data_IF_225399761518
#
_entry.id   IF_225399761518
#
_cell.length_a   1.000
_cell.length_b   1.000
_cell.length_c   1.000
_cell.angle_alpha   90.00
_cell.angle_beta   90.00
_cell.angle_gamma   90.00
#
_symmetry.space_group_name_H-M   'P 1'
#
loop_
_entity.id
_entity.type
_entity.pdbx_description
1 polymer ?
#
# COMPACT_ATOMS: atom_id res chain seq x y z
N UNK A 1 11.13 51.31 -16.94
CA UNK A 1 10.63 50.47 -15.83
C UNK A 1 12.60 49.81 -15.44
N UNK A 2 12.79 50.43 -14.37
CA UNK A 2 14.42 50.58 -14.02
C UNK A 2 15.39 49.18 -14.21
N UNK A 3 15.43 48.64 -15.15
CA UNK A 3 16.61 47.37 -15.62
C UNK A 3 17.24 47.07 -14.52
N UNK A 4 17.20 47.35 -13.03
CA UNK A 4 17.78 46.66 -11.88
C UNK A 4 16.84 46.44 -11.08
N UNK A 5 15.72 46.82 -10.86
CA UNK A 5 14.14 46.49 -10.20
C UNK A 5 13.43 45.21 -10.99
N UNK A 6 13.93 45.37 -12.71
CA UNK A 6 13.16 43.60 -13.13
C UNK A 6 14.26 42.72 -12.87
N UNK A 7 15.40 42.78 -12.96
CA UNK A 7 16.07 41.70 -12.72
C UNK A 7 16.14 41.36 -10.88
N UNK A 8 16.05 42.38 -9.99
CA UNK A 8 15.07 42.08 -8.57
C UNK A 8 14.39 41.14 -8.50
N UNK A 9 12.83 41.56 -9.14
CA UNK A 9 11.72 41.36 -9.22
C UNK A 9 12.08 39.86 -9.78
N UNK A 10 12.78 39.28 -10.94
CA UNK A 10 12.84 38.12 -11.74
C UNK A 10 14.07 37.42 -10.88
N UNK A 11 14.68 37.83 -10.26
CA UNK A 11 15.43 37.00 -9.06
C UNK A 11 14.67 36.63 -8.08
N UNK A 12 13.44 37.35 -7.16
CA UNK A 12 12.39 36.76 -6.17
C UNK A 12 11.47 36.05 -7.01
N UNK A 13 10.97 36.21 -8.02
CA UNK A 13 10.26 35.05 -9.01
C UNK A 13 10.86 33.77 -9.09
N UNK A 14 12.41 33.67 -9.34
CA UNK A 14 12.73 32.25 -9.52
C UNK A 14 12.88 32.28 -8.21
N UNK A 15 13.66 32.52 -7.38
CA UNK A 15 14.43 31.94 -5.61
C UNK A 15 12.96 31.96 -4.98
N UNK A 16 11.96 32.37 -5.41
CA UNK A 16 11.33 32.55 -3.76
C UNK A 16 9.28 32.31 -4.78
N UNK A 17 9.41 32.35 -5.68
CA UNK A 17 7.83 32.53 -6.41
C UNK A 17 7.73 30.92 -6.83
N UNK A 18 8.47 30.48 -7.67
CA UNK A 18 9.10 29.13 -8.74
C UNK A 18 8.97 28.20 -7.47
N UNK A 19 9.91 28.18 -6.60
CA UNK A 19 9.83 27.20 -5.53
C UNK A 19 8.79 26.51 -4.81
N UNK A 20 7.86 27.80 -4.34
CA UNK A 20 6.94 27.99 -3.58
C UNK A 20 5.91 27.24 -4.27
N UNK A 21 5.24 27.83 -5.76
CA UNK A 21 4.68 27.09 -6.26
C UNK A 21 4.69 25.60 -6.63
N UNK A 22 6.38 25.25 -6.83
CA UNK A 22 6.01 23.93 -7.48
C UNK A 22 5.95 22.95 -6.50
N UNK A 23 6.50 23.54 -4.88
CA UNK A 23 5.93 22.72 -3.38
C UNK A 23 4.45 22.33 -3.48
N UNK A 24 3.72 23.87 -3.42
CA UNK A 24 2.35 23.74 -3.69
C UNK A 24 1.50 22.87 -4.51
N UNK A 25 1.79 22.90 -5.85
CA UNK A 25 1.59 22.27 -6.94
C UNK A 25 1.76 20.96 -6.90
N UNK A 26 3.22 20.49 -6.18
CA UNK A 26 3.27 19.14 -5.48
C UNK A 26 2.35 18.58 -4.97
N UNK A 27 1.77 19.61 -3.87
CA UNK A 27 0.77 18.95 -2.42
C UNK A 27 -0.45 18.60 -3.23
N UNK A 28 -0.71 19.85 -4.12
CA UNK A 28 -2.28 19.19 -4.65
C UNK A 28 -1.83 18.00 -5.60
N UNK A 29 -1.40 17.72 -6.41
CA UNK A 29 -0.68 16.54 -6.85
C UNK A 29 -0.96 15.07 -5.89
N UNK A 30 -0.45 15.06 -4.93
CA UNK A 30 -0.13 14.29 -3.68
C UNK A 30 -1.69 14.18 -3.37
N UNK A 31 -3.14 15.08 -3.22
CA UNK A 31 -4.47 15.45 -3.21
C UNK A 31 -5.31 14.26 -4.32
N UNK A 32 -4.60 14.29 -5.81
CA UNK A 32 -4.80 13.74 -6.72
C UNK A 32 -4.44 12.13 -6.43
N UNK A 33 -3.89 11.58 -5.64
CA UNK A 33 -3.33 10.30 -5.81
C UNK A 33 -4.16 9.50 -4.14
N UNK A 34 -4.10 10.24 -3.39
CA UNK A 34 -5.04 9.77 -2.11
C UNK A 34 -6.65 9.73 -2.67
N UNK A 35 -7.04 10.95 -3.58
CA UNK A 35 -8.18 11.08 -4.48
C UNK A 35 -8.46 11.38 -5.67
N UNK A 36 -8.38 10.05 -6.52
CA UNK A 36 -8.16 9.93 -8.07
C UNK A 36 -9.60 9.79 -7.74
N UNK A 37 -9.67 10.25 -9.07
CA UNK A 37 -11.55 10.56 -10.12
C UNK A 37 -12.27 9.32 -9.73
N UNK A 38 -13.18 9.12 -10.84
CA UNK A 38 -13.88 7.71 -10.84
C UNK A 38 -12.98 6.49 -11.49
N UNK A 39 -12.95 5.55 -10.65
CA UNK A 39 -12.44 4.49 -10.70
C UNK A 39 -12.86 4.01 -12.51
N UNK A 40 -12.02 3.14 -12.83
CA UNK A 40 -12.64 2.48 -14.46
C UNK A 40 -13.45 1.40 -14.16
N UNK A 41 -12.80 0.64 -13.32
CA UNK A 41 -13.75 -0.63 -12.67
C UNK A 41 -13.72 -0.61 -10.84
N UNK A 42 -14.21 -1.66 -10.42
CA UNK A 42 -13.91 -1.96 -8.92
C UNK A 42 -14.89 -3.28 -8.75
N UNK A 43 -13.95 -4.00 -8.05
CA UNK A 43 -14.32 -5.39 -7.64
C UNK A 43 -14.72 -5.52 -6.20
N UNK A 44 -15.99 -5.32 -5.67
CA UNK A 44 -15.96 -5.53 -4.27
C UNK A 44 -15.45 -7.44 -3.69
N UNK A 45 -15.01 -7.04 -2.52
CA UNK A 45 -14.70 -8.21 -1.82
C UNK A 45 -15.49 -8.14 -0.27
N UNK A 46 -15.21 -9.02 0.76
CA UNK A 46 -16.08 -9.74 1.89
C UNK A 46 -14.72 -9.97 2.49
N UNK A 47 -14.27 -9.33 3.32
CA UNK A 47 -13.37 -9.94 4.16
C UNK A 47 -13.77 -10.55 5.45
N UNK A 48 -14.00 -11.85 6.15
CA UNK A 48 -14.39 -12.45 7.15
C UNK A 48 -13.21 -12.96 8.04
N UNK A 49 -13.02 -12.44 8.77
CA UNK A 49 -12.03 -12.82 10.62
C UNK A 49 -13.24 -13.41 11.29
N UNK A 50 -12.65 -14.51 11.54
CA UNK A 50 -13.08 -15.34 12.48
C UNK A 50 -12.81 -15.64 13.91
N UNK A 51 -13.25 -15.98 14.88
CA UNK A 51 -12.76 -15.68 16.48
C UNK A 51 -11.71 -16.69 16.70
N UNK A 52 -11.39 -17.70 15.53
CA UNK A 52 -10.69 -19.00 15.68
C UNK A 52 -8.87 -18.29 15.23
N UNK A 53 -9.29 -16.70 14.20
CA UNK A 53 -8.38 -16.07 14.19
C UNK A 53 -7.80 -15.94 12.70
N UNK A 54 -8.86 -16.60 11.71
CA UNK A 54 -8.67 -16.91 10.38
C UNK A 54 -9.37 -15.94 9.66
N UNK A 55 -8.58 -15.59 8.45
CA UNK A 55 -9.06 -14.45 7.38
C UNK A 55 -9.89 -15.54 6.07
N UNK A 56 -10.90 -15.07 5.81
CA UNK A 56 -10.62 -15.55 4.37
C UNK A 56 -11.69 -14.66 3.38
N UNK A 57 -11.57 -14.69 2.59
CA UNK A 57 -11.21 -13.21 1.05
C UNK A 57 -12.54 -13.82 0.17
N UNK A 58 -13.84 -13.02 -0.28
CA UNK A 58 -14.52 -14.00 -0.82
C UNK A 58 -14.54 -12.64 -1.67
N UNK A 59 -15.37 -12.46 -3.02
CA UNK A 59 -15.90 -11.96 -3.46
C UNK A 59 -17.37 -11.73 -3.26
N UNK A 60 -18.12 -10.26 -3.14
CA UNK A 60 -19.14 -10.17 -2.81
C UNK A 60 -20.19 -11.19 -3.65
N UNK A 61 -20.12 -11.50 -4.44
CA UNK A 61 -20.54 -13.19 -5.46
C UNK A 61 -20.53 -14.27 -4.94
N UNK A 62 -19.55 -14.68 -4.71
CA UNK A 62 -19.23 -16.05 -3.76
C UNK A 62 -19.89 -15.86 -2.10
N UNK A 63 -19.78 -14.59 -1.50
CA UNK A 63 -19.90 -14.29 -0.47
C UNK A 63 -22.13 -14.76 -0.50
N UNK A 64 -22.66 -13.93 -1.54
CA UNK A 64 -24.11 -13.94 -1.66
C UNK A 64 -24.55 -15.23 -1.91
N UNK A 65 -23.67 -15.97 -2.66
CA UNK A 65 -23.54 -17.62 -3.10
C UNK A 65 -23.96 -18.72 -1.46
N UNK A 66 -23.00 -18.18 -1.04
CA UNK A 66 -22.66 -18.82 0.05
C UNK A 66 -23.95 -18.72 1.23
N UNK A 67 -24.47 -17.43 1.60
CA UNK A 67 -25.36 -17.11 2.25
C UNK A 67 -26.87 -17.72 2.03
N UNK A 68 -26.95 -17.57 0.39
CA UNK A 68 -27.90 -18.20 -0.28
C UNK A 68 -28.03 -19.97 -0.08
N UNK A 69 -26.91 -20.41 -0.02
CA UNK A 69 -26.70 -21.96 0.15
C UNK A 69 -27.14 -22.52 1.51
N UNK A 70 -27.20 -21.42 2.52
CA UNK A 70 -27.19 -21.75 3.95
C UNK A 70 -26.09 -21.03 4.93
N UNK A 71 -25.07 -21.57 3.67
CA UNK A 71 -23.44 -21.29 5.04
C UNK A 71 -24.15 -19.82 5.74
N UNK A 72 -23.41 -19.51 6.78
CA UNK A 72 -23.11 -18.83 8.12
C UNK A 72 -21.81 -18.67 8.55
N UNK A 73 -21.27 -17.11 8.10
CA UNK A 73 -20.04 -17.06 9.02
C UNK A 73 -20.32 -17.57 10.33
N UNK A 74 -19.07 -18.27 11.06
CA UNK A 74 -19.33 -18.87 12.54
C UNK A 74 -19.58 -17.93 13.57
N UNK A 75 -20.49 -17.61 14.73
CA UNK A 75 -20.66 -16.92 15.21
C UNK A 75 -19.51 -16.03 16.12
N UNK A 76 -19.74 -14.70 15.85
CA UNK A 76 -18.63 -13.69 16.44
C UNK A 76 -17.67 -13.79 15.59
N UNK A 77 -18.09 -13.60 13.98
CA UNK A 77 -16.84 -13.92 13.25
C UNK A 77 -17.36 -11.69 12.60
N UNK A 78 -16.01 -11.39 12.57
CA UNK A 78 -15.94 -9.98 11.63
C UNK A 78 -15.98 -9.87 10.10
N UNK A 79 -16.84 -9.06 9.59
CA UNK A 79 -16.90 -9.07 7.90
C UNK A 79 -16.06 -7.27 7.74
N UNK A 80 -15.63 -7.31 6.79
CA UNK A 80 -15.02 -6.08 6.29
C UNK A 80 -15.34 -6.23 4.76
N UNK A 81 -16.11 -4.89 4.12
CA UNK A 81 -16.37 -5.03 3.05
C UNK A 81 -14.90 -3.99 2.18
N UNK A 82 -14.47 -4.60 2.01
CA UNK A 82 -13.41 -3.57 1.08
C UNK A 82 -13.56 -3.94 -0.43
N UNK A 83 -13.19 -2.48 -1.50
CA UNK A 83 -13.14 -2.01 -2.48
C UNK A 83 -11.90 -2.15 -3.36
N UNK A 84 -12.14 -2.78 -4.40
CA UNK A 84 -10.49 -2.58 -4.83
C UNK A 84 -10.46 -1.73 -6.35
N UNK A 85 -10.14 -0.59 -6.59
CA UNK A 85 -10.46 0.19 -7.47
C UNK A 85 -9.12 -0.43 -8.88
N UNK A 86 -9.46 0.02 -9.97
CA UNK A 86 -8.48 0.57 -11.08
C UNK A 86 -8.43 1.73 -11.79
N UNK A 87 -7.72 2.23 -11.75
CA UNK A 87 -7.51 3.27 -12.40
C UNK A 87 -6.48 3.37 -13.66
N UNK A 88 -5.72 2.45 -14.17
CA UNK A 88 -5.13 1.80 -14.81
C UNK A 88 -5.71 1.02 -15.80
N UNK A 89 -5.53 -0.13 -16.05
CA UNK A 89 -6.28 -0.85 -17.06
C UNK A 89 -7.74 -1.32 -17.03
N UNK A 90 -8.35 -1.03 -16.04
CA UNK A 90 -9.68 -1.15 -15.84
C UNK A 90 -9.92 -2.84 -15.40
N UNK A 91 -8.63 -3.34 -14.69
CA UNK A 91 -8.95 -4.65 -14.00
C UNK A 91 -8.16 -4.38 -12.80
N UNK A 92 -9.39 -4.39 -11.77
CA UNK A 92 -8.22 -3.89 -10.13
C UNK A 92 -7.30 -5.09 -9.95
N UNK A 93 -7.76 -6.26 -9.84
CA UNK A 93 -6.56 -7.47 -9.67
C UNK A 93 -5.30 -7.33 -10.93
N UNK A 94 -5.38 -6.93 -12.10
CA UNK A 94 -4.34 -6.60 -12.59
C UNK A 94 -3.85 -5.48 -12.26
N UNK A 95 -4.04 -4.44 -12.16
CA UNK A 95 -3.40 -3.53 -11.87
C UNK A 95 -2.71 -3.52 -10.40
N UNK A 96 -3.29 -4.07 -9.39
CA UNK A 96 -2.22 -4.49 -8.21
C UNK A 96 -1.50 -5.37 -8.71
N UNK A 97 -1.62 -6.48 -9.39
CA UNK A 97 -0.23 -7.61 -9.71
C UNK A 97 1.01 -6.85 -10.26
N UNK A 98 0.62 -6.10 -11.41
CA UNK A 98 1.69 -5.37 -12.33
C UNK A 98 2.63 -4.00 -11.19
N UNK A 99 1.12 -3.43 -10.02
CA UNK A 99 2.06 -2.56 -9.69
C UNK A 99 2.83 -3.38 -8.03
N UNK A 100 2.65 -4.54 -8.01
CA UNK A 100 3.64 -5.25 -6.69
C UNK A 100 4.82 -5.85 -7.01
N UNK A 101 4.49 -6.58 -8.93
CA UNK A 101 5.42 -7.33 -8.93
C UNK A 101 6.45 -6.63 -10.05
N UNK A 102 6.12 -5.56 -10.49
CA UNK A 102 7.41 -5.02 -11.13
C UNK A 102 8.86 -4.47 -10.62
N UNK A 103 9.56 -4.53 -11.51
CA UNK A 103 10.70 -3.99 -11.19
C UNK A 103 11.18 -3.00 -10.75
N UNK A 104 11.17 -2.87 -9.76
CA UNK A 104 11.67 -1.18 -8.86
C UNK A 104 13.13 -1.41 -8.31
N UNK A 105 13.71 0.05 -8.26
CA UNK A 105 14.96 -0.01 -7.78
C UNK A 105 14.43 0.26 -6.32
N UNK A 106 13.41 1.01 -5.59
CA UNK A 106 13.37 1.14 -4.24
C UNK A 106 11.82 0.79 -4.18
N UNK A 107 11.80 0.30 -3.33
CA UNK A 107 10.17 0.58 -2.40
C UNK A 107 10.39 0.65 -0.83
N UNK A 108 9.04 1.77 -1.12
CA UNK A 108 8.43 2.58 0.27
C UNK A 108 7.41 2.09 0.89
N UNK A 109 7.44 1.87 2.36
CA UNK A 109 6.28 0.88 2.71
C UNK A 109 6.36 3.16 3.88
N UNK A 110 4.60 4.14 3.40
CA UNK A 110 4.49 5.11 4.35
C UNK A 110 3.83 4.33 5.06
N UNK A 111 3.99 4.53 6.26
CA UNK A 111 3.31 4.32 7.63
C UNK A 111 2.32 4.39 7.86
N UNK A 112 1.97 5.72 7.63
CA UNK A 112 0.90 6.84 7.95
C UNK A 112 1.30 7.82 8.44
N UNK A 113 0.34 8.64 9.29
CA UNK A 113 0.76 9.81 9.83
C UNK A 113 1.97 9.99 11.17
N UNK A 114 2.56 10.62 11.54
CA UNK A 114 3.82 10.43 12.06
C UNK A 114 3.35 10.38 13.56
N UNK A 115 2.11 10.35 13.69
CA UNK A 115 1.08 10.42 15.02
C UNK A 115 1.21 8.76 15.66
N UNK A 116 2.10 7.97 14.72
CA UNK A 116 2.06 6.49 14.73
C UNK A 116 3.09 6.54 15.61
N UNK A 117 4.05 7.19 15.37
CA UNK A 117 4.96 7.63 16.66
C UNK A 117 4.93 7.03 18.04
N UNK A 118 3.41 7.53 18.19
CA UNK A 118 2.88 7.57 19.77
C UNK A 118 2.56 6.19 19.82
N UNK A 119 2.84 5.10 19.00
CA UNK A 119 2.50 3.30 19.58
C UNK A 119 3.64 3.11 20.10
N UNK A 120 4.89 3.77 20.38
CA UNK A 120 5.86 3.11 20.79
C UNK A 120 5.95 3.51 22.63
N UNK A 121 5.72 4.73 22.34
CA UNK A 121 5.72 5.32 23.72
C UNK A 121 4.74 5.79 24.57
N UNK A 122 3.48 6.53 23.80
CA UNK A 122 2.51 6.76 23.94
C UNK A 122 0.64 6.07 23.41
N UNK A 123 0.81 5.09 23.87
CA UNK A 123 -0.30 4.41 23.11
C UNK A 123 -1.41 4.94 22.89
N UNK A 124 -2.00 5.81 23.32
CA UNK A 124 -3.35 6.13 24.24
C UNK A 124 -3.08 7.57 23.64
N UNK A 125 -2.45 7.87 23.05
CA UNK A 125 -2.18 9.57 21.95
C UNK A 125 -2.77 8.97 20.44
N UNK A 126 -2.38 7.80 20.31
CA UNK A 126 -2.43 6.99 18.68
C UNK A 126 -4.35 7.35 18.34
N UNK A 127 -4.53 8.32 17.50
CA UNK A 127 -5.81 7.90 16.59
C UNK A 127 -6.27 6.40 16.22
N UNK A 128 -6.53 5.57 16.69
CA UNK A 128 -6.58 4.19 16.05
C UNK A 128 -6.15 2.49 17.43
N UNK A 129 -6.05 1.67 16.01
CA UNK A 129 -5.17 0.67 17.32
C UNK A 129 -3.91 0.30 16.80
N UNK A 130 -3.05 0.88 17.34
CA UNK A 130 -1.18 0.47 17.67
C UNK A 130 -1.38 -0.89 17.17
N UNK A 131 -1.93 -2.14 17.67
CA UNK A 131 -1.54 -3.63 17.83
C UNK A 131 -1.97 -3.57 15.91
N UNK A 132 -2.68 -3.68 15.14
CA UNK A 132 -3.32 -3.84 14.58
C UNK A 132 -2.31 -3.11 13.07
N UNK A 133 -2.24 -1.71 13.39
CA UNK A 133 -1.33 -0.83 12.80
C UNK A 133 0.42 -1.50 12.17
N UNK A 134 0.62 -1.84 13.51
CA UNK A 134 2.34 -2.67 14.12
C UNK A 134 2.40 -3.71 12.70
N UNK A 135 0.86 -4.78 12.61
CA UNK A 135 1.07 -5.97 12.20
C UNK A 135 0.66 -5.66 10.50
N UNK A 136 -0.44 -4.73 9.94
CA UNK A 136 -0.75 -4.15 8.85
C UNK A 136 0.96 -3.67 8.65
N UNK A 137 1.24 -2.74 8.86
CA UNK A 137 3.16 -2.20 8.92
C UNK A 137 3.90 -3.52 8.39
N UNK A 138 4.14 -4.23 9.18
CA UNK A 138 4.59 -5.72 8.99
C UNK A 138 4.57 -6.71 8.08
N UNK A 139 3.06 -7.15 7.84
CA UNK A 139 2.87 -7.86 7.30
C UNK A 139 2.92 -7.46 5.47
N UNK A 140 2.42 -6.13 5.03
CA UNK A 140 2.83 -5.27 3.83
C UNK A 140 3.88 -5.10 3.57
N UNK A 141 5.41 -4.56 4.72
CA UNK A 141 6.31 -4.79 4.36
C UNK A 141 7.01 -5.66 4.03
N UNK A 142 6.47 -7.24 4.94
CA UNK A 142 6.89 -8.18 4.18
C UNK A 142 6.64 -9.09 3.03
N UNK A 143 5.29 -8.85 2.54
CA UNK A 143 4.80 -9.57 1.26
C UNK A 143 5.33 -8.20 0.33
N UNK A 144 5.92 -7.37 0.38
CA UNK A 144 6.81 -6.57 -0.83
C UNK A 144 8.26 -6.66 -0.87
N UNK A 145 8.56 -6.91 0.64
CA UNK A 145 10.05 -7.66 0.49
C UNK A 145 10.65 -8.49 -0.05
N UNK A 146 9.48 -9.72 0.38
CA UNK A 146 9.81 -10.89 -0.55
C UNK A 146 9.26 -10.78 -1.98
N UNK A 147 8.39 -10.04 -2.59
CA UNK A 147 8.19 -10.32 -4.11
C UNK A 147 9.77 -9.43 -4.63
N UNK A 148 9.77 -7.77 -4.23
CA UNK A 148 10.82 -7.73 -4.12
C UNK A 148 12.09 -8.32 -4.49
N UNK A 149 12.64 -9.09 -3.19
CA UNK A 149 13.87 -10.50 -3.34
C UNK A 149 13.51 -11.41 -4.08
N UNK A 150 12.26 -11.88 -4.44
CA UNK A 150 12.33 -12.71 -5.99
C UNK A 150 12.89 -12.31 -7.08
N UNK A 151 12.64 -11.05 -7.87
CA UNK A 151 12.99 -10.45 -8.14
C UNK A 151 14.69 -10.38 -8.60
N UNK A 152 15.03 -9.86 -7.19
CA UNK A 152 16.66 -10.36 -7.39
C UNK A 152 17.51 -11.24 -7.02
N UNK A 153 16.68 -12.40 -6.82
CA UNK A 153 17.20 -13.96 -6.80
C UNK A 153 17.37 -14.19 -7.80
N UNK A 154 16.02 -14.01 -9.19
CA UNK A 154 16.31 -14.15 -10.51
C UNK A 154 17.41 -13.89 -10.77
N UNK A 155 17.60 -12.84 -10.98
CA UNK A 155 18.94 -12.00 -11.20
C UNK A 155 19.90 -12.32 -10.26
N UNK A 156 20.13 -12.97 -9.49
CA UNK A 156 21.13 -13.62 -8.95
C UNK A 156 21.59 -14.81 -9.71
N UNK A 157 20.48 -15.33 -9.85
CA UNK A 157 20.77 -16.92 -10.82
C UNK A 157 21.03 -16.60 -12.31
N UNK A 158 20.45 -15.48 -13.24
CA UNK A 158 21.02 -14.91 -14.10
C UNK A 158 22.66 -15.01 -14.06
N UNK A 159 23.03 -14.03 -13.58
CA UNK A 159 24.60 -13.70 -12.95
C UNK A 159 25.24 -15.06 -13.16
N UNK A 160 24.57 -16.30 -12.85
CA UNK A 160 25.57 -17.50 -12.45
C UNK A 160 25.63 -17.33 -10.96
N UNK A 161 24.18 -17.28 -10.07
CA UNK A 161 25.21 -17.40 -8.97
C UNK A 161 24.15 -18.95 -8.51
N UNK A 162 24.70 -19.87 -7.18
CA UNK A 162 24.39 -20.63 -6.88
C UNK A 162 23.47 -20.35 -6.09
N UNK A 163 22.15 -21.03 -5.58
CA UNK A 163 21.04 -20.93 -5.14
C UNK A 163 21.28 -19.78 -3.38
N UNK A 164 22.33 -20.42 -2.71
CA UNK A 164 22.69 -20.21 -1.60
C UNK A 164 23.24 -18.39 -1.61
N UNK A 165 24.49 -18.32 -2.58
CA UNK A 165 24.63 -16.66 -3.17
C UNK A 165 23.65 -16.00 -3.72
N UNK A 166 22.78 -16.60 -4.53
CA UNK A 166 21.43 -15.99 -5.36
C UNK A 166 20.58 -15.05 -4.08
N UNK A 167 20.08 -16.60 -2.75
CA UNK A 167 19.40 -15.86 -2.17
C UNK A 167 19.97 -14.90 -0.94
N UNK A 168 21.13 -15.03 -0.38
CA UNK A 168 22.15 -13.87 0.07
C UNK A 168 22.05 -12.49 -0.67
N UNK A 169 22.29 -12.42 -1.68
CA UNK A 169 22.50 -11.38 -3.07
C UNK A 169 20.84 -10.71 -2.86
N UNK A 170 19.99 -11.80 -2.93
CA UNK A 170 18.27 -11.34 -3.04
C UNK A 170 18.46 -10.36 -1.39
N UNK A 171 18.45 -10.89 -0.63
CA UNK A 171 18.38 -10.50 1.11
C UNK A 171 18.90 -8.97 1.07
N UNK A 172 20.00 -9.14 0.50
CA UNK A 172 20.92 -8.20 0.87
C UNK A 172 20.59 -6.95 -0.38
N UNK A 173 20.33 -7.02 -1.41
CA UNK A 173 19.87 -5.94 -2.14
C UNK A 173 18.69 -5.12 -1.67
N UNK A 174 17.51 -6.10 -1.13
CA UNK A 174 16.54 -5.61 -0.63
C UNK A 174 16.64 -5.25 0.56
N UNK A 175 17.42 -5.27 1.56
CA UNK A 175 17.43 -4.54 2.50
C UNK A 175 18.18 -3.18 2.07
N UNK A 176 18.72 -3.13 1.49
CA UNK A 176 19.78 -1.68 0.93
C UNK A 176 18.35 -0.55 0.12
N UNK A 177 17.39 -1.65 -0.21
CA UNK A 177 16.42 -0.51 -0.91
C UNK A 177 15.34 0.06 -0.53
N UNK A 178 15.02 -1.07 0.66
CA UNK A 178 13.62 -0.61 1.31
C UNK A 178 14.08 0.58 2.26
N UNK A 179 13.10 1.55 2.23
CA UNK A 179 12.49 2.66 3.03
C UNK A 179 11.17 2.53 3.73
N UNK A 180 11.55 2.98 4.90
CA UNK A 180 10.21 3.18 5.87
C UNK A 180 10.25 5.00 6.37
N UNK A 181 9.12 5.05 5.96
CA UNK A 181 8.68 6.86 6.45
C UNK A 181 7.47 7.15 6.66
N UNK A 182 6.90 7.98 7.37
CA UNK A 182 5.89 8.60 7.76
C UNK A 182 5.52 9.69 6.51
N UNK A 183 3.59 9.60 6.51
CA UNK A 183 3.27 10.46 5.71
C UNK A 183 3.01 12.18 5.99
N UNK A 184 4.17 12.15 6.57
CA UNK A 184 4.47 13.71 6.58
C UNK A 184 4.31 15.07 5.04
N UNK A 185 4.52 16.37 5.53
CA UNK A 185 4.33 16.93 4.72
C UNK A 185 5.51 16.69 3.01
N UNK A 186 6.83 16.92 3.43
CA UNK A 186 7.89 16.21 2.71
C UNK A 186 7.48 15.17 1.81
N UNK A 187 6.79 13.78 2.67
CA UNK A 187 6.36 12.46 2.13
C UNK A 187 5.66 12.78 1.38
N UNK A 188 4.14 13.63 1.33
CA UNK A 188 2.78 13.92 0.72
C UNK A 188 4.04 14.83 -0.59
N UNK A 189 4.80 16.12 -0.51
CA UNK A 189 5.43 16.20 -1.95
C UNK A 189 6.15 15.68 -2.38
N UNK A 190 6.56 14.56 -1.88
CA UNK A 190 7.70 13.27 -2.74
C UNK A 190 7.10 12.56 -3.72
N UNK A 191 5.90 12.00 -3.01
CA UNK A 191 5.04 11.70 -3.85
C UNK A 191 4.30 12.07 -5.05
N UNK A 192 3.63 13.33 -4.25
CA UNK A 192 3.08 14.41 -5.43
C UNK A 192 3.96 15.01 -6.43
N UNK A 193 4.93 15.00 -6.40
CA UNK A 193 6.24 15.19 -7.49
C UNK A 193 6.82 14.20 -8.21
N UNK A 194 6.12 12.80 -7.56
CA UNK A 194 6.84 11.60 -8.00
C UNK A 194 8.17 10.78 -8.16
N UNK A 195 8.86 11.73 -6.78
CA UNK A 195 10.11 11.65 -6.37
C UNK A 195 9.67 10.25 -5.80
N UNK A 196 8.85 9.21 -5.21
CA UNK A 196 8.25 8.11 -4.53
C UNK A 196 7.22 7.88 -5.32
N UNK A 197 7.17 6.57 -5.71
CA UNK A 197 5.49 6.43 -6.36
C UNK A 197 5.56 5.90 -7.76
N UNK A 198 6.75 6.01 -8.52
CA UNK A 198 6.59 5.98 -10.15
C UNK A 198 6.91 4.61 -10.17
N UNK A 199 7.75 4.76 -12.08
CA UNK A 199 7.93 3.05 -12.29
C UNK A 199 9.27 2.55 -12.05
N UNK A 200 10.40 3.68 -11.18
CA UNK A 200 11.51 2.97 -11.11
C UNK A 200 11.77 2.55 -9.20
N UNK A 201 10.43 3.00 -7.92
CA UNK A 201 10.08 3.59 -6.93
C UNK A 201 8.76 2.70 -6.68
N UNK A 202 8.37 1.84 -5.77
CA UNK A 202 7.30 0.94 -5.24
C UNK A 202 7.12 2.29 -3.97
N UNK A 203 6.01 2.79 -4.00
CA UNK A 203 5.16 3.66 -3.26
C UNK A 203 4.04 2.56 -2.05
N UNK A 204 3.85 2.28 -1.55
CA UNK A 204 2.82 1.71 -0.47
C UNK A 204 2.51 2.52 0.78
N UNK A 205 1.26 3.14 0.82
CA UNK A 205 0.79 4.31 1.61
C UNK A 205 -0.46 3.86 2.41
N UNK A 206 -0.41 3.50 3.57
CA UNK A 206 -1.05 3.37 4.50
C UNK A 206 -2.07 5.21 5.15
N UNK A 207 -3.33 5.10 4.46
CA UNK A 207 -4.32 5.64 4.96
C UNK A 207 -5.06 5.42 6.10
N UNK A 208 -5.39 5.73 7.41
CA UNK A 208 -6.24 4.77 8.10
C UNK A 208 -6.93 5.80 9.22
N UNK A 209 -7.28 5.75 10.50
CA UNK A 209 -8.07 6.56 11.23
C UNK A 209 -7.65 7.74 11.38
N UNK A 210 -5.97 7.97 11.86
CA UNK A 210 -5.42 9.23 12.06
C UNK A 210 -5.10 9.87 11.35
N UNK A 211 -5.27 9.37 9.83
CA UNK A 211 -4.80 10.15 8.20
C UNK A 211 -6.53 10.21 7.55
N UNK A 212 -7.49 9.84 8.58
CA UNK A 212 -9.06 10.67 8.11
C UNK A 212 -9.26 9.51 6.87
N UNK A 213 -9.02 8.32 7.27
CA UNK A 213 -9.42 7.12 5.99
C UNK A 213 -11.43 7.34 5.98
N UNK A 214 -11.60 7.27 4.74
CA UNK A 214 -13.22 7.66 4.85
C UNK A 214 -13.97 6.09 4.43
N UNK A 215 -13.23 5.37 3.60
CA UNK A 215 -13.72 4.14 2.35
C UNK A 215 -12.45 3.09 3.23
N UNK A 216 -13.27 1.94 2.93
CA UNK A 216 -12.27 0.54 2.70
C UNK A 216 -12.05 0.54 1.17
N UNK A 217 -10.80 0.93 1.10
CA UNK A 217 -10.27 0.67 -0.63
C UNK A 217 -8.76 0.30 -0.83
N UNK A 218 -8.72 -0.69 -1.73
CA UNK A 218 -7.01 -0.48 -2.35
C UNK A 218 -7.73 -0.20 -3.84
N UNK A 219 -5.82 0.56 -3.89
CA UNK A 219 -6.27 0.90 -5.46
C UNK A 219 -4.37 1.63 -5.82
N UNK A 220 -4.65 1.63 -6.88
CA UNK A 220 -3.44 1.95 -7.95
C UNK A 220 -3.75 3.17 -8.79
N UNK A 221 -3.15 4.49 -7.68
CA UNK A 221 -4.20 5.46 -9.01
C UNK A 221 -2.83 6.03 -10.06
N UNK A 222 -1.77 5.63 -9.75
CA UNK A 222 -0.95 5.47 -11.31
C UNK A 222 0.44 4.64 -10.60
N UNK A 223 1.30 4.01 -12.07
CA UNK A 223 2.33 3.12 -11.88
C UNK A 223 3.46 3.36 -10.46
N UNK A 224 3.62 2.68 -9.87
CA UNK A 224 4.42 2.11 -8.97
C UNK A 224 3.72 2.57 -7.59
N UNK A 225 2.62 3.30 -7.11
CA UNK A 225 1.74 4.21 -6.19
C UNK A 225 0.72 2.51 -5.56
N UNK A 226 0.95 2.34 -4.56
CA UNK A 226 -0.43 1.18 -3.87
C UNK A 226 -0.80 2.17 -2.59
N UNK A 227 -2.48 2.25 -2.52
CA UNK A 227 -2.56 3.05 -1.79
C UNK A 227 -3.74 2.27 -1.09
N UNK A 228 -3.32 1.98 0.44
CA UNK A 228 -4.47 0.91 1.36
C UNK A 228 -5.28 1.94 2.52
N UNK A 229 -6.23 2.52 1.97
CA UNK A 229 -7.23 3.06 2.92
C UNK A 229 -8.30 2.39 3.58
N UNK A 230 -8.02 2.03 4.98
CA UNK A 230 -9.55 1.69 5.68
C UNK A 230 -9.21 2.50 6.79
N UNK A 231 -11.30 2.43 7.07
CA UNK A 231 -11.76 3.59 8.05
C UNK A 231 -11.51 3.08 9.89
N UNK A 232 -10.66 1.79 9.79
CA UNK A 232 -10.14 1.53 11.16
C UNK A 232 -8.67 0.21 11.03
N UNK A 233 -8.03 0.58 11.66
CA UNK A 233 -6.49 0.15 11.80
C UNK A 233 -6.83 -2.13 11.71
N UNK A 234 -7.69 -2.49 12.22
CA UNK A 234 -8.15 -3.52 11.83
C UNK A 234 -8.64 -3.70 10.60
N UNK A 235 -9.43 -2.91 9.73
CA UNK A 235 -9.69 -3.00 8.52
C UNK A 235 -8.35 -2.89 7.36
N UNK A 236 -7.49 -2.28 7.71
CA UNK A 236 -6.29 -1.99 7.23
C UNK A 236 -5.77 -3.75 6.64
N UNK A 237 -5.67 -3.92 8.70
CA UNK A 237 -5.03 -5.70 8.06
C UNK A 237 -5.60 -6.55 7.40
N UNK A 238 -6.78 -6.10 7.15
CA UNK A 238 -7.70 -7.56 6.13
C UNK A 238 -7.65 -6.63 5.09
N UNK A 239 -7.64 -5.76 4.47
CA UNK A 239 -7.15 -5.36 3.62
C UNK A 239 -5.69 -5.85 2.68
N UNK A 240 -4.64 -5.71 4.13
CA UNK A 240 -3.36 -6.61 3.18
C UNK A 240 -3.74 -7.83 3.14
N UNK A 241 -4.46 -8.80 3.80
CA UNK A 241 -4.78 -10.05 3.83
C UNK A 241 -5.64 -10.24 2.54
N UNK A 242 -6.21 -9.25 1.80
CA UNK A 242 -7.06 -9.19 0.49
C UNK A 242 -5.86 -9.14 -0.12
N UNK A 243 -5.14 -8.32 -0.14
CA UNK A 243 -3.80 -7.89 -1.10
C UNK A 243 -3.28 -9.89 -1.72
N UNK A 244 -2.80 -10.18 -0.47
CA UNK A 244 -2.46 -11.53 0.05
C UNK A 244 -2.69 -12.12 -1.24
N UNK A 245 -3.92 -12.56 -0.88
CA UNK A 245 -5.11 -13.38 -1.77
C UNK A 245 -5.38 -13.06 -3.18
N UNK A 246 -5.36 -11.46 -3.66
CA UNK A 246 -5.44 -11.45 -4.60
C UNK A 246 -4.11 -11.66 -6.05
N UNK A 247 -3.12 -11.37 -5.06
CA UNK A 247 -1.82 -11.83 -5.56
C UNK A 247 -1.24 -13.02 -5.96
N UNK A 248 -2.52 -14.05 -4.96
CA UNK A 248 -1.56 -15.56 -4.74
C UNK A 248 -0.11 -15.72 -4.29
N UNK A 249 -0.46 -14.91 -2.64
CA UNK A 249 1.02 -14.61 -2.60
C UNK A 249 0.99 -16.17 -1.02
N UNK A 250 2.20 -16.64 -1.61
CA UNK A 250 2.47 -17.55 -0.46
C UNK A 250 3.61 -17.35 0.53
N UNK A 251 3.79 -17.59 1.74
CA UNK A 251 4.64 -16.83 2.70
C UNK A 251 5.28 -18.40 2.58
N UNK A 252 6.96 -17.99 2.66
CA UNK A 252 8.36 -19.06 2.53
C UNK A 252 8.40 -19.13 4.32
N UNK A 253 7.01 -20.84 4.44
CA UNK A 253 6.88 -21.50 5.56
C UNK A 253 6.34 -20.79 6.57
N UNK A 254 5.07 -21.15 7.54
CA UNK A 254 5.23 -20.96 8.49
C UNK A 254 3.98 -19.55 8.88
N UNK A 255 3.63 -19.07 7.62
CA UNK A 255 2.29 -17.85 8.26
C UNK A 255 1.57 -18.05 6.67
N UNK A 256 1.13 -19.10 6.98
CA UNK A 256 0.20 -18.98 5.68
C UNK A 256 -1.26 -18.65 5.79
N UNK A 257 -1.60 -17.71 4.85
CA UNK A 257 -3.03 -17.24 5.26
C UNK A 257 -4.10 -18.23 4.28
N UNK A 258 -4.51 -19.60 5.36
CA UNK A 258 -5.16 -20.55 3.99
C UNK A 258 -6.17 -20.14 3.51
N UNK A 259 -6.05 -19.99 2.16
CA UNK A 259 -7.71 -20.53 1.39
C UNK A 259 -8.45 -21.66 1.71
N UNK A 260 -9.47 -21.31 2.19
CA UNK A 260 -10.42 -22.60 2.27
C UNK A 260 -11.44 -23.55 0.96
N UNK A 261 -10.96 -24.05 1.34
CA UNK A 261 -11.79 -24.91 0.66
C UNK A 261 -13.23 -25.43 1.61
N UNK A 262 -14.23 -24.63 1.26
CA UNK A 262 -15.22 -24.72 2.46
C UNK A 262 -15.77 -25.96 2.27
N UNK A 263 -15.47 -27.40 2.79
CA UNK A 263 -16.19 -28.57 3.17
C UNK A 263 -17.46 -28.57 3.72
N UNK A 264 -18.35 -28.96 3.59
CA UNK A 264 -19.68 -28.76 4.78
C UNK A 264 -19.46 -29.74 5.68
#
# INVERSE_FOLDING_TARGET
>A
MNQKKLAVILIVIVMVVAPISYLVYSYHNFGSLVNPGTPKASDRYIIIYTPSAQFYALTAEEYQKLIEEGNSPPAGSKLFNITVDSYITGSPGVDLNITLRSLYEHFTIVMGDPSVLNCKDNPQLYIGDCRYRTLTVSEISGVVASIFAANYYVQGIQMGYDNATARQYAYNQTGLRYRKTYLNFWTKVDLGRGKIGNQNSLAVVLIGPAEGAKENRIFVPRKGVLVIEGTSDETLRAEVVLIENIIAFKWPQGNETKMVNITG
#
